data_IF_276994083789
#
_entry.id   IF_276994083789
#
_cell.length_a   1.000
_cell.length_b   1.000
_cell.length_c   1.000
_cell.angle_alpha   90.00
_cell.angle_beta   90.00
_cell.angle_gamma   90.00
#
_symmetry.space_group_name_H-M   'P 1'
#
loop_
_entity.id
_entity.type
_entity.pdbx_description
1 polymer ?
#
# COMPACT_ATOMS: atom_id res chain seq x y z
N UNK A 1 -14.72 -19.82 -6.71
CA UNK A 1 -13.52 -19.22 -6.25
C UNK A 1 -14.14 -17.56 -5.90
N UNK A 2 -14.27 -16.96 -6.92
CA UNK A 2 -14.46 -15.67 -6.90
C UNK A 2 -15.53 -15.07 -5.21
N UNK A 3 -16.68 -16.18 -5.38
CA UNK A 3 -18.26 -16.02 -4.31
C UNK A 3 -17.83 -16.34 -3.25
N UNK A 4 -16.56 -17.20 -2.97
CA UNK A 4 -16.21 -17.48 -1.70
C UNK A 4 -15.54 -16.35 -0.81
N UNK A 5 -14.51 -15.93 -1.96
CA UNK A 5 -13.62 -14.75 -1.41
C UNK A 5 -14.49 -13.32 -1.23
N UNK A 6 -15.66 -13.01 -2.17
CA UNK A 6 -16.98 -12.12 -1.33
C UNK A 6 -17.41 -12.54 -0.57
N UNK A 7 -17.76 -13.51 -0.33
CA UNK A 7 -18.35 -13.91 1.45
C UNK A 7 -17.28 -13.91 2.23
N UNK A 8 -15.79 -14.07 2.31
CA UNK A 8 -14.69 -13.84 3.20
C UNK A 8 -14.98 -11.93 3.44
N UNK A 9 -14.80 -11.56 2.50
CA UNK A 9 -14.45 -9.86 2.11
C UNK A 9 -15.55 -9.27 2.58
N UNK A 10 -16.63 -9.43 2.25
CA UNK A 10 -17.90 -8.56 2.49
C UNK A 10 -18.29 -7.81 0.89
N UNK A 11 -19.37 -7.59 0.37
CA UNK A 11 -19.79 -7.52 -0.82
C UNK A 11 -19.65 -6.29 -1.22
N UNK A 12 -20.16 -5.25 -0.03
CA UNK A 12 -19.10 -3.66 -0.28
C UNK A 12 -18.16 -3.53 -0.43
N UNK A 13 -17.00 -4.10 0.61
CA UNK A 13 -15.60 -4.12 1.03
C UNK A 13 -14.91 -4.65 -0.15
N UNK A 14 -15.54 -6.10 -1.30
CA UNK A 14 -15.31 -6.35 -2.68
C UNK A 14 -15.27 -5.47 -3.70
N UNK A 15 -16.50 -4.75 -3.37
CA UNK A 15 -16.06 -3.56 -5.17
C UNK A 15 -15.82 -2.38 -4.48
N UNK A 16 -14.97 -2.30 -3.62
CA UNK A 16 -14.58 -1.10 -2.89
C UNK A 16 -13.02 -1.44 -3.75
N UNK A 17 -12.63 -3.11 -3.72
CA UNK A 17 -11.38 -3.23 -3.81
C UNK A 17 -11.33 -3.70 -5.31
N UNK A 18 -12.52 -3.89 -6.09
CA UNK A 18 -12.58 -4.22 -7.53
C UNK A 18 -11.65 -2.89 -8.30
N UNK A 19 -12.80 -1.48 -7.70
CA UNK A 19 -12.81 -0.36 -7.96
C UNK A 19 -11.14 0.29 -7.83
N UNK A 20 -10.50 -0.11 -6.53
CA UNK A 20 -9.13 0.61 -6.30
C UNK A 20 -7.88 -0.41 -7.46
N UNK A 21 -8.11 -1.61 -7.31
CA UNK A 21 -7.35 -2.32 -8.25
C UNK A 21 -7.68 -1.95 -9.36
N UNK A 22 -8.72 -1.96 -10.27
CA UNK A 22 -8.53 -1.33 -11.58
C UNK A 22 -7.90 -0.34 -12.01
N UNK A 23 -8.32 0.98 -11.09
CA UNK A 23 -7.84 2.43 -11.12
C UNK A 23 -6.28 1.89 -11.35
N UNK A 24 -5.89 1.62 -10.22
CA UNK A 24 -4.41 1.34 -9.87
C UNK A 24 -3.45 0.63 -10.94
N UNK A 25 -4.19 -0.64 -11.70
CA UNK A 25 -3.78 -1.32 -12.78
C UNK A 25 -3.60 -0.31 -13.98
N UNK A 26 -4.87 0.07 -14.28
CA UNK A 26 -5.33 1.34 -15.37
C UNK A 26 -4.24 2.46 -15.35
N UNK A 27 -3.95 3.13 -14.29
CA UNK A 27 -3.30 3.92 -13.64
C UNK A 27 -1.65 3.96 -14.26
N UNK A 28 -0.91 2.77 -14.05
CA UNK A 28 0.16 2.76 -14.06
C UNK A 28 0.31 1.98 -15.19
N UNK A 29 0.00 1.17 -16.23
CA UNK A 29 -0.26 0.20 -17.04
C UNK A 29 -0.06 1.88 -18.02
N UNK A 30 -1.60 2.77 -18.43
CA UNK A 30 -1.25 3.71 -18.97
C UNK A 30 -0.43 4.46 -19.52
N UNK A 31 0.31 4.43 -18.17
CA UNK A 31 1.67 5.87 -18.00
C UNK A 31 2.90 5.17 -18.72
N UNK A 32 3.02 4.01 -18.45
CA UNK A 32 3.86 3.08 -18.85
C UNK A 32 3.72 3.16 -20.75
N UNK A 33 2.31 2.60 -20.78
CA UNK A 33 1.96 2.70 -22.19
C UNK A 33 2.46 4.37 -23.42
N UNK A 34 2.33 5.00 -22.41
CA UNK A 34 2.17 6.51 -22.78
C UNK A 34 3.45 7.02 -23.01
N UNK A 35 4.66 6.42 -22.62
CA UNK A 35 5.79 6.50 -22.79
C UNK A 35 6.65 5.69 -23.51
N UNK A 36 5.94 4.43 -23.58
CA UNK A 36 6.40 3.53 -24.80
C UNK A 36 5.78 4.17 -26.27
N UNK A 37 4.56 5.02 -26.11
CA UNK A 37 4.33 6.01 -27.41
C UNK A 37 4.82 7.28 -27.64
N UNK A 38 5.58 7.89 -27.02
CA UNK A 38 6.47 8.84 -27.35
C UNK A 38 7.79 8.26 -27.46
N UNK A 39 8.52 7.40 -26.85
CA UNK A 39 9.77 6.66 -26.98
C UNK A 39 9.44 5.95 -29.13
N UNK A 40 8.23 5.64 -29.12
CA UNK A 40 8.21 5.04 -30.44
C UNK A 40 8.03 6.00 -31.33
N UNK A 41 7.22 7.30 -30.82
CA UNK A 41 7.14 8.26 -31.94
C UNK A 41 8.05 9.06 -32.09
N UNK A 42 9.40 8.63 -31.45
CA UNK A 42 10.63 10.18 -31.56
C UNK A 42 11.62 8.67 -32.53
N UNK A 43 11.85 7.05 -32.10
CA UNK A 43 12.12 6.87 -33.04
C UNK A 43 11.38 6.24 -34.82
N UNK A 44 10.41 6.69 -34.71
CA UNK A 44 10.10 6.78 -36.24
C UNK A 44 10.47 7.36 -37.33
N UNK A 45 10.75 8.94 -36.83
CA UNK A 45 11.90 9.45 -37.69
C UNK A 45 12.91 8.78 -38.45
N UNK A 46 13.76 7.85 -37.36
CA UNK A 46 14.70 7.54 -38.01
C UNK A 46 14.45 6.17 -38.56
N UNK A 47 13.16 5.50 -38.77
CA UNK A 47 12.52 4.17 -39.72
C UNK A 47 11.95 4.82 -40.86
N UNK A 48 11.18 5.82 -40.59
CA UNK A 48 11.18 6.28 -42.10
C UNK A 48 12.10 6.56 -43.06
N UNK A 49 13.20 6.31 -42.78
CA UNK A 49 14.44 6.18 -44.08
C UNK A 49 13.66 4.74 -44.67
N UNK A 50 13.13 3.72 -44.49
CA UNK A 50 12.72 2.83 -45.24
C UNK A 50 11.59 3.12 -46.35
N UNK A 51 10.87 3.89 -46.76
CA UNK A 51 9.64 4.56 -47.81
C UNK A 51 8.72 3.87 -47.41
N UNK A 52 8.11 3.82 -46.19
CA UNK A 52 6.82 3.48 -45.54
C UNK A 52 6.46 4.83 -44.95
N UNK A 53 5.22 5.32 -45.21
CA UNK A 53 4.89 6.33 -44.62
C UNK A 53 4.97 6.37 -42.99
N UNK A 54 5.51 7.39 -42.34
CA UNK A 54 5.65 7.58 -41.25
C UNK A 54 4.31 7.60 -39.91
N UNK A 55 2.89 8.03 -41.01
CA UNK A 55 2.31 8.11 -39.97
C UNK A 55 1.14 6.86 -39.81
N UNK A 56 1.38 5.74 -41.03
CA UNK A 56 0.64 4.57 -41.26
C UNK A 56 1.99 3.40 -40.11
N UNK A 57 3.01 3.71 -39.97
CA UNK A 57 3.67 2.94 -38.93
C UNK A 57 3.54 3.19 -37.74
N UNK A 58 2.97 4.45 -37.05
CA UNK A 58 2.44 5.26 -36.00
C UNK A 58 1.39 4.38 -35.54
N UNK A 59 0.39 4.63 -36.15
CA UNK A 59 -1.14 3.94 -36.38
C UNK A 59 -0.66 2.36 -36.29
N UNK A 60 -0.30 1.76 -36.87
CA UNK A 60 -0.07 0.12 -37.27
C UNK A 60 0.46 -0.26 -35.26
N UNK A 61 1.48 0.39 -35.40
CA UNK A 61 2.38 -0.15 -34.00
C UNK A 61 1.96 0.35 -32.82
N UNK A 62 1.75 2.02 -32.44
CA UNK A 62 0.58 2.03 -31.56
C UNK A 62 -0.74 1.23 -31.26
N UNK A 63 -1.51 1.14 -32.63
CA UNK A 63 -2.49 -0.07 -32.22
C UNK A 63 -2.16 -1.78 -31.49
N UNK A 64 -1.13 -1.60 -31.72
CA UNK A 64 -0.58 -2.95 -31.62
C UNK A 64 -0.18 -2.89 -29.97
N UNK A 65 0.56 -1.69 -29.77
CA UNK A 65 1.11 -1.62 -28.45
C UNK A 65 -0.26 -1.12 -27.34
N UNK A 66 -1.34 -0.83 -27.41
CA UNK A 66 -2.57 -0.76 -27.16
C UNK A 66 -3.73 -1.86 -27.08
N UNK A 67 -3.25 -2.55 -27.80
CA UNK A 67 -4.07 -4.15 -27.87
C UNK A 67 -3.17 -4.69 -26.77
N UNK A 68 -1.94 -4.60 -26.64
CA UNK A 68 -1.46 -5.43 -25.96
C UNK A 68 -1.50 -4.98 -24.05
N UNK A 69 -1.42 -3.25 -23.98
CA UNK A 69 -2.19 -2.84 -22.86
C UNK A 69 -3.56 -3.36 -22.38
N UNK A 70 -4.37 -3.63 -23.12
CA UNK A 70 -5.96 -4.27 -22.75
C UNK A 70 -5.68 -5.45 -22.30
N UNK A 71 -5.10 -6.40 -22.80
CA UNK A 71 -4.45 -8.20 -22.41
C UNK A 71 -3.91 -7.76 -20.86
N UNK A 72 -2.71 -7.07 -20.83
CA UNK A 72 -2.22 -6.64 -19.18
C UNK A 72 -3.03 -5.96 -18.56
N UNK A 73 -4.01 -4.79 -18.49
CA UNK A 73 -5.28 -5.00 -18.04
C UNK A 73 -5.86 -5.88 -17.06
N UNK A 74 -6.25 -6.59 -18.28
CA UNK A 74 -7.66 -7.65 -18.03
C UNK A 74 -6.45 -8.78 -16.93
N UNK A 75 -5.15 -9.20 -17.86
CA UNK A 75 -4.62 -10.14 -16.54
C UNK A 75 -4.48 -9.90 -15.16
N UNK A 76 -3.74 -8.50 -14.92
CA UNK A 76 -3.18 -7.69 -14.45
C UNK A 76 -4.54 -6.99 -12.77
N UNK A 77 -5.48 -7.02 -13.10
CA UNK A 77 -6.58 -6.84 -12.48
C UNK A 77 -7.32 -8.35 -11.84
N UNK A 78 -7.34 -9.01 -12.73
CA UNK A 78 -7.88 -10.64 -12.63
C UNK A 78 -6.66 -11.31 -11.45
N UNK A 79 -5.44 -10.79 -11.34
CA UNK A 79 -4.67 -12.06 -10.62
C UNK A 79 -4.68 -10.66 -9.23
N UNK A 80 -4.44 -9.15 -9.16
CA UNK A 80 -4.17 -8.65 -7.97
C UNK A 80 -5.89 -8.83 -7.44
N UNK A 81 -6.97 -9.25 -8.08
CA UNK A 81 -8.41 -9.12 -7.24
C UNK A 81 -7.96 -10.29 -6.52
N UNK A 82 -7.08 -11.77 -7.19
CA UNK A 82 -7.18 -13.18 -6.45
C UNK A 82 -6.21 -12.81 -5.18
N UNK A 83 -4.96 -11.86 -5.47
CA UNK A 83 -3.91 -11.91 -4.19
C UNK A 83 -4.57 -10.94 -3.51
N UNK A 84 -5.73 -9.99 -3.39
CA UNK A 84 -5.58 -9.10 -1.96
C UNK A 84 -5.75 -10.18 -0.62
N UNK A 85 -4.90 -10.08 -0.03
CA UNK A 85 -5.22 -10.25 1.71
C UNK A 85 -5.94 -9.28 2.39
N UNK A 86 -7.06 -9.28 2.94
CA UNK A 86 -7.56 -7.95 3.46
C UNK A 86 -6.58 -8.11 5.31
N UNK A 87 -5.53 -7.20 5.69
CA UNK A 87 -5.12 -7.12 7.23
C UNK A 87 -6.09 -6.24 7.76
N UNK A 88 -6.68 -7.25 8.17
CA UNK A 88 -8.11 -7.04 9.46
C UNK A 88 -7.00 -5.62 10.51
N UNK A 89 -6.92 -4.05 9.76
CA UNK A 89 -7.07 -3.19 10.73
C UNK A 89 -6.93 -3.61 12.33
N UNK A 90 -6.75 -4.13 13.00
CA UNK A 90 -7.14 -4.72 14.45
C UNK A 90 -7.22 -3.07 15.05
N UNK A 91 -8.17 -2.72 15.42
CA UNK A 91 -8.37 -0.94 16.27
C UNK A 91 -7.18 -0.91 17.11
N UNK A 92 -6.22 0.27 16.48
CA UNK A 92 -4.74 0.30 17.31
C UNK A 92 -5.10 0.04 18.92
N UNK A 93 -4.31 -1.32 19.54
CA UNK A 93 -4.49 -1.15 20.72
C UNK A 93 -4.17 -0.40 21.88
N UNK A 94 -4.82 0.56 22.40
CA UNK A 94 -5.09 1.54 23.12
C UNK A 94 -3.54 0.78 24.45
N UNK A 95 -2.70 1.77 23.80
CA UNK A 95 -1.60 1.22 24.60
C UNK A 95 -1.93 2.02 26.09
N UNK A 96 -2.38 0.74 27.30
CA UNK A 96 -3.18 1.32 28.54
C UNK A 96 -1.50 1.46 28.91
N UNK A 97 -2.46 2.96 29.40
CA UNK A 97 -0.97 3.77 30.52
C UNK A 97 -0.83 3.15 31.92
N UNK A 98 0.76 2.37 31.14
CA UNK A 98 1.41 1.73 32.22
C UNK A 98 1.18 2.82 33.40
N UNK A 99 0.19 2.77 34.63
CA UNK A 99 0.57 3.47 35.95
C UNK A 99 1.41 3.08 36.74
N UNK A 100 2.87 4.32 35.96
CA UNK A 100 3.89 4.00 36.97
C UNK A 100 3.66 4.43 38.58
N UNK A 101 3.59 3.18 38.92
CA UNK A 101 3.18 2.96 40.33
C UNK A 101 4.10 4.70 41.25
N UNK A 102 3.49 4.72 42.41
CA UNK A 102 3.69 6.07 42.84
C UNK A 102 5.49 5.86 43.22
N UNK A 103 6.14 6.60 42.48
CA UNK A 103 7.50 6.23 42.88
C UNK A 103 7.55 7.47 44.79
N UNK A 104 7.97 6.67 45.11
CA UNK A 104 7.68 6.90 46.54
C UNK A 104 9.19 8.08 46.44
N UNK A 105 8.73 9.40 46.98
CA UNK A 105 9.79 10.53 46.95
C UNK A 105 10.64 10.54 48.00
N UNK A 106 11.89 10.93 47.67
CA UNK A 106 13.30 10.88 48.98
C UNK A 106 13.18 11.40 50.18
N UNK A 107 11.77 12.10 50.65
CA UNK A 107 11.33 12.98 51.10
C UNK A 107 10.08 12.45 52.15
N UNK A 108 9.09 11.60 51.05
CA UNK A 108 7.64 11.11 51.42
C UNK A 108 8.04 9.92 53.23
N UNK A 109 7.23 10.00 53.53
CA UNK A 109 6.69 8.75 54.58
C UNK A 109 7.59 7.36 54.02
N UNK A 110 7.92 6.89 54.66
CA UNK A 110 8.74 5.24 54.51
C UNK A 110 7.82 4.21 54.44
N UNK A 111 7.45 3.33 53.25
CA UNK A 111 6.47 2.63 53.16
C UNK A 111 6.46 1.20 54.38
N UNK A 112 7.76 1.19 54.67
CA UNK A 112 8.40 -0.09 55.70
C UNK A 112 7.70 0.39 57.12
N UNK A 113 6.81 1.31 56.86
CA UNK A 113 6.20 1.33 58.31
C UNK A 113 7.13 2.22 59.39
N UNK A 114 8.44 2.33 58.95
CA UNK A 114 9.49 2.79 60.60
C UNK A 114 8.93 4.38 61.14
N UNK A 115 7.97 4.70 60.30
CA UNK A 115 7.38 6.70 60.20
C UNK A 115 8.60 7.51 60.04
N UNK A 116 9.77 7.47 59.72
CA UNK A 116 10.66 8.41 59.67
C UNK A 116 10.45 8.46 57.61
N UNK A 117 10.99 9.59 57.12
CA UNK A 117 11.20 10.12 55.43
C UNK A 117 12.59 8.66 54.78
N UNK A 118 11.92 8.76 53.42
CA UNK A 118 12.41 7.76 52.90
C UNK A 118 13.83 7.50 53.19
N UNK A 119 14.59 8.94 52.50
CA UNK A 119 15.96 9.03 52.52
C UNK A 119 16.55 8.44 53.75
N UNK A 120 15.94 8.78 55.19
CA UNK A 120 16.55 8.27 56.30
C UNK A 120 16.09 6.99 56.89
N UNK A 121 15.24 6.07 55.99
CA UNK A 121 14.88 4.77 56.05
C UNK A 121 15.60 3.35 55.01
N UNK A 122 14.79 3.71 53.89
CA UNK A 122 15.20 2.34 52.93
C UNK A 122 15.82 3.00 51.79
N UNK A 123 16.02 3.86 51.97
CA UNK A 123 16.37 5.30 50.61
C UNK A 123 17.91 5.51 50.90
N UNK A 124 18.36 5.20 52.44
CA UNK A 124 19.74 5.78 52.82
C UNK A 124 21.01 5.07 52.11
N UNK A 125 21.03 5.55 51.15
CA UNK A 125 22.25 4.61 50.44
C UNK A 125 21.83 5.13 49.15
N UNK A 126 20.66 5.37 48.30
CA UNK A 126 20.22 5.80 47.28
C UNK A 126 20.27 7.31 47.25
#
# INVERSE_FOLDING_TARGET
LYEQKEKEIGSENMRLIERVVMLRVIDKLWMEHLTAMEDMRQGIGLRAVGQQDPLMVYKREGRALFDGLLASIQHDVARNIYRVNLVKKEPPRQKQAVIAGKKVGRNDPCPCGSGKKYKHCCGRGI
#
